data_IF_352250454827
#
_entry.id   IF_352250454827
#
_cell.length_a   1.000
_cell.length_b   1.000
_cell.length_c   1.000
_cell.angle_alpha   90.00
_cell.angle_beta   90.00
_cell.angle_gamma   90.00
#
_symmetry.space_group_name_H-M   'P 1'
#
loop_
_entity.id
_entity.type
_entity.pdbx_description
1 polymer ?
#
# COMPACT_ATOMS: atom_id res chain seq x y z
N UNK A 1 34.06 43.72 16.16
CA UNK A 1 32.51 42.63 16.01
C UNK A 1 32.64 41.97 14.90
N UNK A 2 31.94 40.49 14.68
CA UNK A 2 31.84 40.57 13.05
C UNK A 2 32.28 38.82 13.06
N UNK A 3 32.53 37.97 14.31
CA UNK A 3 32.98 36.36 14.59
C UNK A 3 31.88 35.30 14.85
N UNK A 4 30.68 36.37 15.33
CA UNK A 4 29.55 35.79 15.99
C UNK A 4 28.26 34.95 15.15
N UNK A 5 27.88 35.81 13.86
CA UNK A 5 26.70 36.21 13.55
C UNK A 5 26.58 34.34 12.57
N UNK A 6 27.17 33.50 12.59
CA UNK A 6 26.95 32.03 11.85
C UNK A 6 27.53 30.82 12.18
N UNK A 7 27.34 30.42 13.61
CA UNK A 7 26.66 29.27 14.08
C UNK A 7 25.40 29.02 14.04
N UNK A 8 24.79 28.42 12.55
CA UNK A 8 23.65 27.99 12.44
C UNK A 8 24.29 26.55 13.10
N UNK A 9 23.39 26.60 14.23
CA UNK A 9 22.95 25.41 14.65
C UNK A 9 22.14 24.17 14.05
N UNK A 10 22.68 23.94 12.97
CA UNK A 10 21.66 22.76 12.19
C UNK A 10 21.56 21.76 13.03
N UNK A 11 19.99 22.22 13.74
CA UNK A 11 19.18 21.61 14.60
C UNK A 11 19.40 20.18 13.55
N UNK A 12 20.45 19.35 13.65
CA UNK A 12 19.82 17.83 13.01
C UNK A 12 18.92 17.00 13.36
N UNK A 13 17.63 17.74 13.95
CA UNK A 13 15.94 17.00 14.43
C UNK A 13 16.22 15.96 13.39
N UNK A 14 16.41 15.22 13.68
CA UNK A 14 16.64 13.64 13.28
C UNK A 14 15.61 13.22 11.98
N UNK A 15 15.81 13.72 10.57
CA UNK A 15 15.29 13.16 9.70
C UNK A 15 14.77 11.67 9.86
N UNK A 16 13.74 10.81 10.62
CA UNK A 16 13.62 9.53 9.83
C UNK A 16 13.00 10.00 8.81
N UNK A 17 14.72 9.25 7.98
CA UNK A 17 15.01 9.11 5.91
C UNK A 17 13.75 7.87 6.37
N UNK A 18 12.73 7.52 5.91
CA UNK A 18 12.14 6.72 5.60
C UNK A 18 12.92 6.05 4.52
N UNK A 19 13.64 5.04 4.71
CA UNK A 19 14.17 4.17 3.53
C UNK A 19 13.77 4.25 2.25
N UNK A 20 14.24 4.14 1.13
CA UNK A 20 13.70 3.99 -0.23
C UNK A 20 13.46 2.80 -0.51
N UNK A 21 11.74 2.28 0.07
CA UNK A 21 11.35 0.72 -0.62
C UNK A 21 11.34 0.99 -1.69
N UNK A 22 11.15 1.63 -2.92
CA UNK A 22 10.75 1.50 -4.24
C UNK A 22 11.70 -0.13 -4.80
N UNK A 23 12.83 -0.09 -4.55
CA UNK A 23 13.18 -1.29 -5.14
C UNK A 23 13.10 -2.47 -5.09
N UNK A 24 12.76 -2.71 -3.57
CA UNK A 24 12.59 -3.76 -3.10
C UNK A 24 10.73 -4.18 -3.36
N UNK A 25 9.69 -3.29 -3.16
CA UNK A 25 8.55 -3.60 -4.06
C UNK A 25 8.61 -3.70 -5.19
N UNK A 26 9.38 -3.13 -6.06
CA UNK A 26 10.13 -3.68 -7.65
C UNK A 26 10.27 -5.07 -7.48
N UNK A 27 11.13 -5.64 -7.15
CA UNK A 27 11.46 -7.01 -7.42
C UNK A 27 10.07 -7.92 -6.61
N UNK A 28 9.68 -7.39 -5.42
CA UNK A 28 8.61 -8.50 -5.16
C UNK A 28 7.40 -8.60 -5.99
N UNK A 29 6.68 -7.32 -6.48
CA UNK A 29 5.85 -7.23 -7.78
C UNK A 29 6.03 -7.82 -9.32
N UNK A 30 7.56 -7.64 -9.53
CA UNK A 30 7.69 -8.60 -10.74
C UNK A 30 8.34 -9.39 -10.64
N UNK A 31 8.43 -10.88 -9.75
CA UNK A 31 9.03 -11.89 -9.83
C UNK A 31 7.44 -12.48 -10.50
N UNK A 32 8.55 -12.79 -11.45
CA UNK A 32 7.95 -13.98 -12.25
C UNK A 32 7.25 -15.55 -11.71
N UNK A 33 6.41 -15.38 -10.96
CA UNK A 33 6.06 -16.24 -10.06
C UNK A 33 4.47 -16.61 -10.54
N UNK A 34 3.58 -16.39 -11.62
CA UNK A 34 2.30 -16.52 -12.29
C UNK A 34 1.53 -15.51 -11.23
N UNK A 35 1.78 -15.17 -10.10
CA UNK A 35 0.93 -14.88 -9.43
C UNK A 35 0.05 -13.30 -9.85
N UNK A 36 -1.22 -13.35 -10.19
CA UNK A 36 -1.84 -12.02 -10.77
C UNK A 36 -1.65 -10.91 -9.94
N UNK A 37 -1.53 -9.38 -10.44
CA UNK A 37 -1.08 -8.52 -9.72
C UNK A 37 -2.04 -8.17 -8.28
N UNK A 38 -3.69 -8.24 -8.62
CA UNK A 38 -4.28 -8.19 -7.57
C UNK A 38 -4.40 -8.83 -6.20
N UNK A 39 -3.70 -10.39 -6.20
CA UNK A 39 -3.31 -11.20 -5.24
C UNK A 39 -1.36 -11.16 -4.61
N UNK A 40 -0.81 -10.37 -5.06
CA UNK A 40 0.53 -10.57 -5.03
C UNK A 40 0.91 -10.12 -4.31
N UNK A 41 0.45 -9.16 -3.24
CA UNK A 41 0.43 -9.09 -1.90
C UNK A 41 -0.08 -9.52 -0.86
N UNK A 42 -0.49 -10.75 -1.27
CA UNK A 42 -0.84 -12.18 -0.37
C UNK A 42 -1.92 -12.35 0.25
N UNK A 43 -2.18 -12.36 1.73
CA UNK A 43 -3.26 -13.27 2.00
C UNK A 43 -4.58 -12.04 2.52
N UNK A 44 -3.66 -10.96 2.92
CA UNK A 44 -5.17 -9.76 2.64
C UNK A 44 -5.60 -9.16 1.42
N UNK A 45 -5.21 -9.56 0.24
CA UNK A 45 -5.10 -9.30 -1.04
C UNK A 45 -6.74 -10.61 -1.15
N UNK A 46 -6.17 -11.56 -0.85
CA UNK A 46 -7.03 -12.82 -1.35
C UNK A 46 -8.22 -12.70 -0.25
N UNK A 47 -7.99 -12.27 1.28
CA UNK A 47 -9.19 -11.99 2.08
C UNK A 47 -10.15 -10.85 1.59
N UNK A 48 -9.49 -9.99 0.84
CA UNK A 48 -9.86 -8.75 0.28
C UNK A 48 -10.73 -8.55 -0.80
N UNK A 49 -10.29 -9.50 -1.80
CA UNK A 49 -11.26 -9.92 -3.11
C UNK A 49 -12.26 -10.90 -2.82
N UNK A 50 -11.89 -11.87 -1.65
CA UNK A 50 -13.40 -12.64 -1.53
C UNK A 50 -14.82 -12.18 -0.65
N UNK A 51 -14.09 -11.05 0.01
CA UNK A 51 -15.04 -10.39 0.45
C UNK A 51 -15.91 -9.08 -0.17
N UNK A 52 -15.17 -8.94 -1.14
CA UNK A 52 -15.86 -8.00 -2.08
C UNK A 52 -16.42 -8.54 -3.21
N UNK A 53 -15.99 -9.59 -3.65
CA UNK A 53 -17.01 -10.73 -4.49
C UNK A 53 -18.37 -11.58 -3.95
N UNK A 54 -18.33 -11.52 -2.16
CA UNK A 54 -19.15 -11.92 -1.26
C UNK A 54 -20.16 -11.33 -1.04
N UNK A 55 -19.72 -9.65 -0.92
CA UNK A 55 -20.49 -8.21 -1.12
C UNK A 55 -21.27 -8.47 -2.07
N UNK A 56 -20.41 -8.20 -3.33
CA UNK A 56 -21.30 -7.85 -4.80
C UNK A 56 -21.94 -8.78 -5.13
N UNK A 57 -21.59 -10.32 -4.88
CA UNK A 57 -22.42 -11.46 -5.15
C UNK A 57 -24.15 -11.61 -4.24
N UNK A 58 -23.94 -11.29 -3.36
CA UNK A 58 -25.04 -10.99 -2.39
C UNK A 58 -25.70 -9.91 -2.52
N UNK A 59 -25.17 -8.29 -2.99
CA UNK A 59 -26.33 -7.30 -3.28
C UNK A 59 -26.84 -7.88 -4.37
N UNK A 60 -26.53 -8.58 -5.74
CA UNK A 60 -26.81 -8.61 -6.89
C UNK A 60 -28.25 -9.72 -6.26
N UNK A 61 -28.12 -10.74 -5.67
CA UNK A 61 -29.14 -11.69 -5.16
C UNK A 61 -30.09 -10.12 -5.11
N UNK A 62 -29.66 -10.23 -3.65
CA UNK A 62 -30.89 -9.21 -3.24
C UNK A 62 -31.47 -8.37 -4.08
N UNK A 63 -31.01 -7.62 -4.98
CA UNK A 63 -31.50 -6.72 -6.11
C UNK A 63 -32.51 -7.39 -7.11
N UNK A 64 -31.92 -9.25 -7.01
CA UNK A 64 -33.13 -10.23 -8.06
C UNK A 64 -34.13 -10.40 -7.14
N UNK A 65 -33.90 -10.66 -5.98
CA UNK A 65 -35.04 -11.03 -4.90
C UNK A 65 -36.03 -9.90 -5.58
N UNK A 66 -35.73 -8.64 -5.24
CA UNK A 66 -36.16 -7.86 -5.05
C UNK A 66 -37.50 -7.21 -6.38
N UNK A 67 -36.90 -7.73 -7.50
CA UNK A 67 -37.40 -7.07 -8.62
C UNK A 67 -38.28 -8.52 -9.21
N UNK A 68 -38.36 -9.59 -8.52
CA UNK A 68 -39.41 -10.56 -8.68
C UNK A 68 -40.27 -10.86 -7.81
#
# INVERSE_FOLDING_TARGET
>A
GLRQISRRTISTASRRQFENRVPEKQKFFQEDNGIPVYLKGGVMDALLYRLTMGLTGLGKANTKIFLL
#
